data_IF_398442996850
#
_entry.id   IF_398442996850
#
_cell.length_a   1.000
_cell.length_b   1.000
_cell.length_c   1.000
_cell.angle_alpha   90.00
_cell.angle_beta   90.00
_cell.angle_gamma   90.00
#
_symmetry.space_group_name_H-M   'P 1'
#
loop_
_entity.id
_entity.type
_entity.pdbx_description
1 polymer ?
#
# COMPACT_ATOMS: atom_id res chain seq x y z
N UNK A 1 -0.92 -9.03 -15.84
CA UNK A 1 -0.27 -8.48 -14.72
C UNK A 1 -1.39 -7.04 -14.15
N UNK A 2 -1.63 -7.24 -12.74
CA UNK A 2 -2.39 -5.65 -12.08
C UNK A 2 -1.21 -4.92 -11.65
N UNK A 3 -2.27 -3.73 -12.40
CA UNK A 3 -1.09 -2.44 -12.33
C UNK A 3 -0.87 -1.55 -10.56
N UNK A 4 0.05 -1.29 -10.16
CA UNK A 4 0.05 -0.48 -9.28
C UNK A 4 -0.26 1.30 -9.50
N UNK A 5 -1.54 2.02 -9.32
CA UNK A 5 -1.73 3.21 -9.84
C UNK A 5 -1.91 4.02 -8.45
N UNK A 6 -1.57 5.09 -7.94
CA UNK A 6 -1.94 5.89 -6.80
C UNK A 6 -2.52 7.05 -7.13
N UNK A 7 -3.49 7.61 -6.54
CA UNK A 7 -3.83 8.56 -6.37
C UNK A 7 -3.20 9.92 -5.68
N UNK A 8 -2.34 11.48 -6.06
CA UNK A 8 -1.86 12.15 -5.89
C UNK A 8 -1.85 12.37 -4.06
N UNK A 9 -2.64 12.59 -3.61
CA UNK A 9 -2.58 12.48 -2.00
C UNK A 9 -2.34 11.57 -1.70
N UNK A 10 -3.00 9.90 -1.90
CA UNK A 10 -2.52 8.72 -1.67
C UNK A 10 -1.03 8.76 -1.57
N UNK A 11 0.00 9.19 -3.17
CA UNK A 11 1.32 9.09 -3.37
C UNK A 11 1.60 10.02 -2.09
N UNK A 12 1.62 11.31 -1.90
CA UNK A 12 2.14 12.01 -0.45
C UNK A 12 1.75 11.65 0.61
N UNK A 13 0.56 10.84 1.23
CA UNK A 13 0.46 9.89 2.41
C UNK A 13 1.67 8.76 2.49
N UNK A 14 1.51 7.99 1.33
CA UNK A 14 2.59 6.92 1.18
C UNK A 14 3.75 7.16 1.42
N UNK A 15 4.52 8.36 0.85
CA UNK A 15 5.58 9.29 1.45
C UNK A 15 6.01 9.64 2.24
N UNK A 16 5.21 10.59 3.11
CA UNK A 16 5.62 10.34 5.14
C UNK A 16 5.26 9.34 5.65
N UNK A 17 4.53 8.23 5.47
CA UNK A 17 4.98 7.09 6.76
C UNK A 17 6.34 6.46 6.00
N UNK A 18 6.60 6.82 4.85
CA UNK A 18 8.44 6.18 4.53
C UNK A 18 9.62 6.95 5.72
N UNK A 19 9.08 8.19 6.14
CA UNK A 19 9.68 8.64 6.83
C UNK A 19 9.55 8.95 8.06
N UNK A 20 8.52 8.92 8.75
CA UNK A 20 8.08 8.88 9.90
C UNK A 20 7.37 7.27 10.75
N UNK A 21 7.26 6.27 9.73
CA UNK A 21 6.66 5.12 10.38
C UNK A 21 6.54 4.03 9.59
N UNK A 22 7.88 3.18 9.52
CA UNK A 22 8.00 2.05 8.96
C UNK A 22 7.03 1.21 9.14
N UNK A 23 7.22 1.09 10.55
CA UNK A 23 5.68 -0.45 10.82
C UNK A 23 4.81 -0.18 9.80
N UNK A 24 3.99 1.09 10.05
CA UNK A 24 2.57 1.71 9.13
C UNK A 24 2.58 1.35 8.06
N UNK A 25 3.95 1.49 7.18
CA UNK A 25 4.46 1.39 5.60
C UNK A 25 4.54 0.20 5.09
N UNK A 26 5.35 -0.98 6.53
CA UNK A 26 5.15 -2.35 6.09
C UNK A 26 3.45 -3.02 5.69
N UNK A 27 3.11 -2.49 6.48
CA UNK A 27 1.88 -2.97 6.65
C UNK A 27 0.86 -2.67 5.32
N UNK A 28 0.97 -0.98 5.08
CA UNK A 28 0.47 -0.57 3.56
C UNK A 28 1.06 -1.78 2.44
N UNK A 29 2.16 -2.17 2.30
CA UNK A 29 2.86 -2.90 1.00
C UNK A 29 2.17 -4.49 1.58
N UNK A 30 1.97 -4.53 2.29
CA UNK A 30 1.30 -6.11 2.80
C UNK A 30 -0.02 -6.08 1.93
N UNK A 31 -0.73 -5.10 2.72
CA UNK A 31 -2.23 -4.64 2.02
C UNK A 31 -2.43 -5.09 0.69
N UNK A 32 -1.42 -4.11 -0.10
CA UNK A 32 -1.15 -3.69 -1.68
C UNK A 32 -1.04 -5.01 -2.11
N UNK A 33 -0.25 -5.95 -1.42
CA UNK A 33 0.12 -6.93 -2.50
C UNK A 33 -1.00 -7.89 -1.86
N UNK A 34 -1.90 -7.92 -1.05
CA UNK A 34 -2.31 -9.03 -1.25
C UNK A 34 -3.76 -8.66 -2.20
N UNK A 35 -3.81 -7.29 -1.74
CA UNK A 35 -5.08 -7.16 -2.66
C UNK A 35 -4.39 -6.96 -4.21
N UNK A 36 -3.30 -7.23 -5.14
CA UNK A 36 -2.83 -7.58 -5.92
C UNK A 36 -3.07 -9.02 -6.42
N UNK A 37 -3.33 -9.98 -4.88
CA UNK A 37 -3.25 -11.09 -5.33
C UNK A 37 -4.89 -12.02 -5.45
N UNK A 38 -5.43 -11.19 -4.32
CA UNK A 38 -6.77 -11.64 -3.79
C UNK A 38 -7.44 -10.58 -3.21
N UNK A 39 -8.37 -9.75 -4.33
CA UNK A 39 -8.66 -8.36 -3.93
C UNK A 39 -9.84 -8.34 -2.92
N UNK A 40 -10.71 -9.49 -3.25
CA UNK A 40 -12.29 -9.55 -2.37
C UNK A 40 -11.73 -10.79 -1.13
N UNK A 41 -10.50 -11.91 -1.39
CA UNK A 41 -10.48 -12.35 0.33
C UNK A 41 -9.21 -11.99 1.37
N UNK A 42 -9.75 -11.52 2.15
CA UNK A 42 -8.55 -11.40 3.10
C UNK A 42 -8.12 -12.53 4.16
N UNK A 43 -6.70 -12.42 4.62
CA UNK A 43 -6.52 -13.25 5.45
C UNK A 43 -5.97 -13.04 6.86
#
# INVERSE_FOLDING_TARGET
MRKLAWGSKAWKDYLYWQSQDKKTLKRINLLIQDTLSNPFEGK
#
